data_IF_223260340640
#
_entry.id   IF_223260340640
#
_cell.length_a   1.000
_cell.length_b   1.000
_cell.length_c   1.000
_cell.angle_alpha   90.00
_cell.angle_beta   90.00
_cell.angle_gamma   90.00
#
_symmetry.space_group_name_H-M   'P 1'
#
loop_
_entity.id
_entity.type
_entity.pdbx_description
1 polymer ?
#
# COMPACT_ATOMS: atom_id res chain seq x y z
N UNK A 1 -76.50 -39.69 -62.29
CA UNK A 1 -77.55 -39.35 -61.84
C UNK A 1 -78.33 -38.45 -62.30
N UNK A 2 -78.93 -38.75 -63.52
CA UNK A 2 -80.82 -38.44 -63.91
C UNK A 2 -81.22 -37.08 -63.71
N UNK A 3 -81.77 -36.23 -64.71
CA UNK A 3 -82.55 -36.47 -65.98
C UNK A 3 -82.72 -35.02 -66.47
N UNK A 4 -82.18 -35.17 -67.94
CA UNK A 4 -84.05 -34.90 -68.86
C UNK A 4 -84.91 -34.11 -68.55
N UNK A 5 -85.33 -33.35 -69.52
CA UNK A 5 -85.92 -33.27 -70.67
C UNK A 5 -86.09 -31.61 -71.20
N UNK A 6 -85.65 -31.42 -72.36
CA UNK A 6 -86.69 -31.48 -73.59
C UNK A 6 -88.23 -31.22 -73.87
N UNK A 7 -88.38 -30.57 -74.44
CA UNK A 7 -89.24 -29.82 -75.72
C UNK A 7 -89.21 -28.44 -76.33
N UNK A 8 -89.13 -28.73 -77.56
CA UNK A 8 -90.19 -28.48 -78.60
C UNK A 8 -90.97 -27.61 -79.08
N UNK A 9 -90.97 -26.51 -80.10
CA UNK A 9 -91.08 -27.61 -81.33
C UNK A 9 -91.04 -26.78 -82.56
N UNK A 10 -90.92 -26.95 -83.53
CA UNK A 10 -91.09 -26.48 -85.15
C UNK A 10 -90.55 -25.31 -85.28
N UNK A 11 -90.04 -25.18 -86.53
CA UNK A 11 -90.55 -25.10 -87.79
C UNK A 11 -91.77 -24.53 -88.22
N UNK A 12 -91.70 -24.32 -89.56
CA UNK A 12 -90.57 -23.96 -91.20
C UNK A 12 -91.67 -23.04 -91.76
N UNK A 13 -90.61 -22.64 -93.02
CA UNK A 13 -91.04 -21.62 -94.13
C UNK A 13 -91.65 -20.26 -93.71
N UNK A 14 -91.09 -19.50 -94.47
CA UNK A 14 -90.34 -19.85 -95.99
C UNK A 14 -89.53 -18.07 -96.01
N UNK A 15 -88.10 -18.27 -96.19
CA UNK A 15 -87.74 -16.99 -97.16
C UNK A 15 -88.32 -16.32 -98.46
N UNK A 16 -89.08 -16.50 -98.60
CA UNK A 16 -89.86 -15.59 -99.79
C UNK A 16 -90.41 -14.50 -99.52
N UNK A 17 -91.34 -14.18 -98.10
CA UNK A 17 -91.94 -12.69 -97.99
C UNK A 17 -90.88 -11.40 -98.33
N UNK A 18 -89.91 -12.04 -97.13
CA UNK A 18 -89.00 -10.87 -96.85
C UNK A 18 -88.67 -9.22 -98.03
N UNK A 19 -89.20 -10.33 -99.59
CA UNK A 19 -88.90 -8.87 -100.42
C UNK A 19 -89.81 -8.66 -100.79
N UNK A 20 -91.28 -9.22 -100.86
CA UNK A 20 -92.32 -8.72 -100.90
C UNK A 20 -93.16 -7.13 -100.60
N UNK A 21 -92.99 -7.50 -99.26
CA UNK A 21 -93.35 -6.20 -98.16
C UNK A 21 -92.58 -4.43 -98.39
N UNK A 22 -91.22 -5.18 -98.42
CA UNK A 22 -90.66 -3.85 -98.29
C UNK A 22 -91.21 -2.70 -99.57
N UNK A 23 -92.01 -2.99 -100.62
CA UNK A 23 -92.68 -2.44 -101.39
C UNK A 23 -94.40 -1.55 -101.14
N UNK A 24 -94.56 -2.09 -100.04
CA UNK A 24 -95.71 -1.68 -99.17
C UNK A 24 -95.12 -0.67 -98.41
N UNK A 25 -94.10 -0.46 -98.05
CA UNK A 25 -92.89 1.23 -97.63
C UNK A 25 -93.42 2.18 -98.32
N UNK A 26 -93.95 2.32 -99.75
CA UNK A 26 -93.40 3.28 -100.38
C UNK A 26 -95.24 3.73 -101.29
N UNK A 27 -96.38 2.79 -100.91
CA UNK A 27 -97.37 3.71 -101.76
C UNK A 27 -98.75 3.71 -101.43
N UNK A 28 -99.20 3.39 -99.85
CA UNK A 28 -100.75 3.67 -99.57
C UNK A 28 -99.90 5.09 -98.24
N UNK A 29 -99.76 6.24 -98.60
CA UNK A 29 -100.97 6.87 -99.01
C UNK A 29 -102.06 6.81 -97.80
N UNK A 30 -101.71 7.12 -96.48
CA UNK A 30 -102.66 8.72 -96.63
C UNK A 30 -104.07 8.41 -95.87
N UNK A 31 -104.92 9.77 -95.19
CA UNK A 31 -105.94 10.28 -94.96
C UNK A 31 -105.99 9.52 -93.52
N UNK A 32 -106.13 10.46 -92.68
CA UNK A 32 -107.04 10.43 -91.56
C UNK A 32 -105.90 10.14 -90.19
N UNK A 33 -105.82 11.40 -89.06
CA UNK A 33 -106.18 12.65 -89.55
C UNK A 33 -104.86 13.16 -88.05
N UNK A 34 -104.72 14.17 -88.56
CA UNK A 34 -104.75 15.78 -87.55
C UNK A 34 -105.00 15.46 -86.19
N UNK A 35 -104.98 16.20 -85.16
CA UNK A 35 -105.36 17.23 -84.85
C UNK A 35 -104.16 17.64 -83.33
N UNK A 36 -103.21 18.51 -83.74
CA UNK A 36 -102.86 19.48 -83.18
C UNK A 36 -103.26 19.94 -81.91
N UNK A 37 -102.25 20.82 -81.02
CA UNK A 37 -102.31 22.09 -80.50
C UNK A 37 -101.48 21.92 -79.73
N UNK A 38 -100.19 22.81 -78.92
CA UNK A 38 -99.74 24.18 -79.42
C UNK A 38 -98.41 24.34 -78.62
N UNK A 39 -97.33 24.95 -79.35
CA UNK A 39 -96.42 25.39 -78.65
C UNK A 39 -96.45 26.61 -77.68
N UNK A 40 -95.37 27.51 -76.47
CA UNK A 40 -94.55 27.84 -76.78
C UNK A 40 -93.50 27.42 -75.48
N UNK A 41 -92.23 27.25 -76.17
CA UNK A 41 -90.80 28.54 -76.47
C UNK A 41 -90.03 29.16 -74.63
N UNK A 42 -89.11 28.13 -74.76
CA UNK A 42 -88.14 28.62 -73.84
C UNK A 42 -88.30 28.75 -72.44
N UNK A 43 -86.97 28.22 -71.59
CA UNK A 43 -86.19 28.80 -70.94
C UNK A 43 -85.02 28.34 -70.34
N UNK A 44 -83.78 28.07 -70.35
CA UNK A 44 -82.31 27.38 -70.10
C UNK A 44 -82.52 26.98 -68.91
N UNK A 45 -81.66 26.48 -68.65
CA UNK A 45 -80.76 25.79 -67.52
C UNK A 45 -80.32 24.20 -66.94
N UNK A 46 -79.16 24.01 -67.42
CA UNK A 46 -78.09 22.91 -67.17
C UNK A 46 -77.98 22.09 -66.08
N UNK A 47 -78.28 20.87 -65.82
CA UNK A 47 -78.22 20.14 -64.58
C UNK A 47 -76.50 19.44 -65.09
N UNK A 48 -75.84 20.04 -64.42
CA UNK A 48 -73.91 19.43 -63.97
C UNK A 48 -73.93 18.58 -62.72
N UNK A 49 -73.63 17.17 -63.01
CA UNK A 49 -73.49 16.38 -61.86
C UNK A 49 -72.09 16.36 -61.50
N UNK A 50 -71.10 16.07 -60.47
CA UNK A 50 -70.15 16.32 -60.50
C UNK A 50 -69.12 15.38 -59.95
N UNK A 51 -68.77 13.98 -60.49
CA UNK A 51 -68.67 12.95 -60.74
C UNK A 51 -67.51 13.19 -58.76
N UNK A 52 -67.88 12.07 -58.02
CA UNK A 52 -66.96 11.94 -56.89
C UNK A 52 -66.55 10.26 -57.21
N UNK A 53 -65.38 10.81 -56.90
CA UNK A 53 -64.65 9.14 -56.55
C UNK A 53 -64.73 8.79 -55.61
N UNK A 54 -65.52 7.60 -54.97
CA UNK A 54 -66.14 7.33 -53.76
C UNK A 54 -64.57 5.43 -53.76
N UNK A 55 -64.48 5.42 -52.39
CA UNK A 55 -63.38 4.83 -51.88
C UNK A 55 -64.42 4.13 -50.65
N UNK A 56 -63.86 2.26 -50.42
CA UNK A 56 -64.55 1.78 -49.43
C UNK A 56 -63.75 1.98 -47.98
N UNK A 57 -64.24 2.88 -46.76
CA UNK A 57 -63.44 3.05 -45.82
C UNK A 57 -63.07 1.86 -45.03
N UNK A 58 -61.84 1.46 -44.60
CA UNK A 58 -61.57 0.23 -43.99
C UNK A 58 -61.24 0.59 -42.45
N UNK A 59 -61.73 0.13 -41.31
CA UNK A 59 -60.94 -0.14 -40.27
C UNK A 59 -59.60 -0.61 -40.43
N UNK A 60 -58.90 0.31 -40.21
CA UNK A 60 -57.04 -0.42 -39.94
C UNK A 60 -56.39 0.34 -38.92
N UNK A 61 -55.58 0.07 -38.22
CA UNK A 61 -54.57 0.54 -37.94
C UNK A 61 -53.82 1.77 -38.54
N UNK A 62 -53.70 3.41 -38.02
CA UNK A 62 -53.45 3.99 -39.06
C UNK A 62 -51.78 4.39 -38.06
N UNK A 63 -51.16 4.12 -38.47
CA UNK A 63 -49.20 4.40 -37.95
C UNK A 63 -49.03 5.60 -38.92
N UNK A 64 -49.12 6.63 -37.83
CA UNK A 64 -48.58 8.37 -37.77
C UNK A 64 -47.71 8.24 -37.69
N UNK A 65 -46.25 8.20 -38.77
CA UNK A 65 -44.98 8.36 -38.60
C UNK A 65 -44.61 10.07 -38.52
N UNK A 66 -43.80 10.47 -37.21
CA UNK A 66 -42.81 11.81 -37.56
C UNK A 66 -41.83 11.14 -38.10
N UNK A 67 -41.40 12.15 -39.19
CA UNK A 67 -39.77 11.93 -39.73
C UNK A 67 -38.77 12.99 -39.21
N UNK A 68 -37.74 12.26 -38.36
CA UNK A 68 -37.63 13.46 -37.69
C UNK A 68 -35.50 12.96 -37.69
N UNK A 69 -34.91 14.65 -38.37
CA UNK A 69 -33.54 14.75 -38.41
C UNK A 69 -33.18 14.37 -37.49
N UNK A 70 -31.79 14.10 -37.08
CA UNK A 70 -31.03 13.65 -35.99
C UNK A 70 -29.70 13.67 -36.25
N UNK A 71 -28.97 13.46 -35.61
CA UNK A 71 -27.44 13.37 -35.52
C UNK A 71 -26.85 11.16 -34.45
N UNK A 72 -26.29 10.62 -35.01
CA UNK A 72 -25.52 9.91 -34.60
C UNK A 72 -24.91 10.45 -33.11
N UNK A 73 -24.88 10.32 -32.18
CA UNK A 73 -23.36 10.54 -31.20
C UNK A 73 -23.04 9.14 -30.79
N UNK A 74 -22.25 9.29 -30.50
CA UNK A 74 -21.25 8.20 -29.53
C UNK A 74 -21.60 7.93 -27.96
N UNK A 75 -21.45 7.45 -27.47
CA UNK A 75 -22.39 6.99 -25.96
C UNK A 75 -21.03 7.97 -25.22
N UNK A 76 -19.80 7.39 -25.60
CA UNK A 76 -18.88 7.38 -24.54
C UNK A 76 -17.40 8.26 -25.49
N UNK A 77 -17.68 9.71 -25.43
CA UNK A 77 -16.29 10.16 -25.92
C UNK A 77 -15.57 10.94 -24.56
N UNK A 78 -13.92 10.61 -24.97
CA UNK A 78 -12.92 11.21 -23.56
C UNK A 78 -12.01 11.91 -24.57
N UNK A 79 -12.16 13.12 -23.83
CA UNK A 79 -10.65 14.00 -24.33
C UNK A 79 -9.56 13.73 -23.75
N UNK A 80 -8.26 13.69 -23.86
CA UNK A 80 -7.05 13.42 -23.43
C UNK A 80 -6.21 14.76 -23.50
N UNK A 81 -6.27 15.24 -22.40
CA UNK A 81 -5.15 16.18 -21.98
C UNK A 81 -4.23 15.55 -21.22
N UNK A 82 -2.92 16.53 -21.72
CA UNK A 82 -1.81 16.76 -21.03
C UNK A 82 -1.79 16.42 -19.58
N UNK A 83 -0.94 15.37 -18.70
CA UNK A 83 -0.90 15.69 -17.38
C UNK A 83 0.52 16.37 -17.18
N UNK A 84 1.48 16.40 -17.79
CA UNK A 84 2.26 17.31 -17.54
C UNK A 84 3.03 18.29 -18.71
N UNK A 85 3.84 19.15 -18.18
CA UNK A 85 4.34 19.87 -19.56
C UNK A 85 5.53 19.05 -20.14
N UNK A 86 5.61 19.36 -21.55
CA UNK A 86 6.82 18.64 -22.22
C UNK A 86 6.33 19.03 -23.35
N UNK A 87 7.47 18.88 -24.40
CA UNK A 87 7.42 19.21 -25.65
C UNK A 87 7.06 17.18 -26.26
N UNK A 88 6.18 17.12 -27.52
CA UNK A 88 5.94 16.48 -28.15
C UNK A 88 7.04 15.70 -28.66
N UNK A 89 7.23 14.57 -28.61
CA UNK A 89 8.47 13.93 -29.76
C UNK A 89 7.44 13.02 -30.82
N UNK A 90 6.55 12.25 -30.06
CA UNK A 90 5.53 11.54 -31.18
C UNK A 90 4.83 11.54 -30.85
N UNK A 91 3.93 11.52 -32.14
CA UNK A 91 2.45 10.71 -31.99
C UNK A 91 2.09 9.31 -32.64
N UNK A 92 2.40 8.40 -32.00
CA UNK A 92 2.28 7.20 -33.32
C UNK A 92 0.59 7.08 -33.73
N UNK A 93 -0.64 7.49 -33.13
CA UNK A 93 -1.35 7.41 -33.84
C UNK A 93 -2.14 8.67 -34.95
N UNK A 94 -2.70 8.45 -36.12
CA UNK A 94 -3.65 9.32 -36.65
C UNK A 94 -5.06 9.60 -36.56
N UNK A 95 -5.48 10.18 -36.84
CA UNK A 95 -6.71 10.40 -37.18
C UNK A 95 -7.33 9.16 -38.17
N UNK A 96 -8.77 8.92 -37.40
CA UNK A 96 -9.47 7.13 -37.55
C UNK A 96 -8.36 5.86 -37.60
N UNK A 97 -7.78 5.91 -36.81
CA UNK A 97 -6.68 4.60 -36.30
C UNK A 97 -7.46 4.30 -34.83
N UNK A 98 -7.30 2.97 -34.97
CA UNK A 98 -8.34 2.43 -33.82
C UNK A 98 -7.12 2.19 -32.82
N UNK A 99 -7.80 2.49 -31.49
CA UNK A 99 -6.71 2.35 -30.04
C UNK A 99 -7.07 1.30 -29.59
N UNK A 100 -6.34 0.40 -28.89
CA UNK A 100 -6.99 -0.10 -27.16
C UNK A 100 -6.84 0.87 -26.03
N UNK A 101 -7.39 0.44 -24.88
CA UNK A 101 -7.48 1.11 -23.96
C UNK A 101 -5.96 0.37 -23.02
N UNK A 102 -5.26 2.00 -22.68
CA UNK A 102 -3.43 1.99 -22.21
C UNK A 102 -2.92 2.02 -23.11
N UNK A 103 -3.00 2.13 -24.91
CA UNK A 103 -2.27 2.21 -25.45
C UNK A 103 -1.48 3.94 -25.66
N UNK A 104 -0.26 4.11 -26.03
CA UNK A 104 0.29 5.31 -25.91
C UNK A 104 0.09 5.69 -26.85
N UNK A 105 -0.35 7.27 -27.10
CA UNK A 105 -1.24 8.05 -27.94
C UNK A 105 -0.32 9.04 -28.06
N UNK A 106 0.32 9.73 -27.35
CA UNK A 106 1.08 10.85 -27.58
C UNK A 106 2.78 10.67 -26.28
N UNK A 107 3.80 10.67 -26.94
CA UNK A 107 4.73 10.31 -25.87
C UNK A 107 5.92 11.79 -26.19
N UNK A 108 5.29 12.50 -24.67
CA UNK A 108 6.86 13.65 -24.31
C UNK A 108 7.97 13.13 -24.63
N UNK A 109 9.17 14.64 -24.51
CA UNK A 109 10.04 14.26 -24.57
C UNK A 109 10.68 13.88 -22.69
N UNK A 110 11.46 13.33 -22.54
CA UNK A 110 11.93 12.28 -21.33
C UNK A 110 13.12 12.32 -20.88
N UNK A 111 14.37 13.42 -21.92
CA UNK A 111 16.12 13.43 -21.66
C UNK A 111 15.93 14.23 -20.37
N UNK A 112 15.16 15.31 -20.09
CA UNK A 112 15.45 15.60 -18.84
C UNK A 112 14.70 14.85 -17.19
N UNK A 113 14.00 14.44 -17.69
CA UNK A 113 13.43 13.49 -16.40
C UNK A 113 14.43 12.03 -16.49
N UNK A 114 14.76 11.44 -17.05
CA UNK A 114 15.61 10.89 -17.09
C UNK A 114 17.32 11.55 -16.29
N UNK A 115 17.55 12.56 -16.91
CA UNK A 115 18.55 13.27 -16.09
C UNK A 115 18.23 13.48 -14.23
N UNK A 116 16.69 13.85 -14.03
CA UNK A 116 16.62 13.96 -12.67
C UNK A 116 16.13 13.00 -11.80
N UNK A 117 15.70 11.44 -12.52
CA UNK A 117 15.90 10.47 -12.34
C UNK A 117 16.94 9.80 -11.77
N UNK A 118 18.18 10.24 -12.59
CA UNK A 118 19.41 9.60 -12.05
C UNK A 118 19.90 10.56 -11.17
N UNK A 119 20.22 11.47 -10.99
CA UNK A 119 19.97 12.47 -9.56
C UNK A 119 19.22 11.98 -8.53
N UNK A 120 17.96 11.77 -8.38
CA UNK A 120 17.51 11.40 -7.30
C UNK A 120 17.74 10.13 -7.25
N UNK A 121 18.16 8.76 -7.74
CA UNK A 121 19.30 7.89 -7.39
C UNK A 121 19.96 7.96 -6.96
N UNK A 122 21.10 8.52 -7.36
CA UNK A 122 22.42 9.18 -6.34
C UNK A 122 21.64 9.47 -5.42
N UNK A 123 20.76 10.27 -4.95
CA UNK A 123 20.44 11.55 -3.94
C UNK A 123 19.90 9.85 -2.63
N UNK A 124 19.22 8.79 -2.99
CA UNK A 124 18.62 7.51 -2.67
C UNK A 124 19.96 6.84 -2.31
N UNK A 125 20.94 6.96 -3.18
CA UNK A 125 22.11 5.96 -2.58
C UNK A 125 23.09 6.29 -1.61
N UNK A 126 23.30 8.12 -1.64
CA UNK A 126 23.75 8.96 -0.34
C UNK A 126 22.85 8.54 0.86
N UNK A 127 21.71 8.93 0.95
CA UNK A 127 20.81 8.98 2.24
C UNK A 127 21.03 7.17 2.41
N UNK A 128 20.81 6.47 1.71
CA UNK A 128 21.08 5.09 2.13
C UNK A 128 22.91 4.46 2.81
N UNK A 129 23.65 5.08 2.48
CA UNK A 129 25.12 5.16 3.03
C UNK A 129 25.19 5.66 4.49
N UNK A 130 24.34 7.08 4.67
CA UNK A 130 24.18 7.71 5.82
C UNK A 130 23.25 7.19 7.11
N UNK A 131 22.21 6.12 6.28
CA UNK A 131 21.56 5.35 6.95
C UNK A 131 22.54 3.97 7.70
N UNK A 132 23.45 3.46 6.44
CA UNK A 132 24.50 2.43 6.66
C UNK A 132 25.58 3.07 7.55
N UNK A 133 25.85 3.98 7.74
CA UNK A 133 26.66 4.23 8.54
C UNK A 133 25.95 5.03 10.20
N UNK A 134 25.01 5.07 10.25
CA UNK A 134 24.25 5.31 11.72
C UNK A 134 24.16 3.80 12.11
N UNK A 135 23.64 3.09 11.52
CA UNK A 135 23.64 1.35 11.79
C UNK A 135 24.87 1.39 12.46
N UNK A 136 26.19 1.41 11.63
CA UNK A 136 27.05 0.47 12.08
C UNK A 136 27.94 1.72 13.17
N UNK A 137 27.86 2.73 13.91
CA UNK A 137 28.07 3.56 14.27
C UNK A 137 27.55 3.01 15.82
N UNK A 138 25.97 2.78 15.86
CA UNK A 138 25.33 2.47 16.86
C UNK A 138 25.78 1.01 17.20
N UNK A 139 26.03 -0.14 16.47
CA UNK A 139 26.42 -1.44 16.73
C UNK A 139 27.97 -1.50 17.09
N UNK A 140 28.90 -0.48 16.27
CA UNK A 140 30.23 -0.22 17.17
C UNK A 140 30.19 0.45 18.85
N UNK A 141 28.95 1.52 18.96
CA UNK A 141 28.95 1.69 20.25
C UNK A 141 27.99 0.75 21.26
N UNK A 142 27.47 -0.15 20.82
CA UNK A 142 26.86 -1.13 21.91
C UNK A 142 27.87 -2.56 22.05
N UNK A 143 28.35 -2.73 20.73
CA UNK A 143 29.56 -3.82 21.04
C UNK A 143 30.87 -3.16 22.22
N UNK A 144 30.87 -1.86 22.21
CA UNK A 144 31.89 -1.55 22.59
C UNK A 144 31.14 -0.91 23.87
N UNK A 145 30.19 -0.52 24.49
CA UNK A 145 29.53 -0.62 25.50
C UNK A 145 29.12 -1.80 26.76
N UNK A 146 28.83 -3.38 25.69
CA UNK A 146 29.03 -3.93 26.40
C UNK A 146 30.07 -5.23 26.69
N UNK A 147 31.23 -4.73 26.10
CA UNK A 147 32.53 -4.89 26.25
C UNK A 147 32.97 -4.10 27.64
N UNK A 148 33.02 -2.54 27.66
CA UNK A 148 33.12 -1.81 29.22
C UNK A 148 32.07 -2.56 30.13
N UNK A 149 30.99 -2.77 29.79
CA UNK A 149 29.96 -3.31 30.94
C UNK A 149 31.48 -4.76 31.47
N UNK A 150 31.42 -5.62 30.69
CA UNK A 150 32.14 -6.64 31.08
C UNK A 150 33.54 -6.88 31.72
N UNK A 151 34.45 -5.64 31.08
CA UNK A 151 35.66 -5.62 32.06
C UNK A 151 35.29 -4.72 32.88
N UNK A 152 34.40 -3.41 33.48
CA UNK A 152 33.54 -3.21 34.58
C UNK A 152 33.17 -4.18 35.55
N UNK A 153 32.58 -5.68 35.38
CA UNK A 153 31.83 -6.56 36.07
C UNK A 153 33.04 -7.55 36.54
N UNK A 154 34.02 -7.83 35.74
CA UNK A 154 35.37 -8.73 36.01
C UNK A 154 36.15 -7.70 37.25
N UNK A 155 36.18 -6.38 37.05
CA UNK A 155 37.17 -5.69 38.22
C UNK A 155 36.22 -6.01 39.06
N UNK A 156 34.79 -5.67 39.05
CA UNK A 156 34.07 -5.88 40.38
C UNK A 156 34.37 -7.40 41.51
N UNK A 157 34.03 -8.33 40.79
CA UNK A 157 34.31 -9.79 40.74
C UNK A 157 35.80 -10.08 41.17
N UNK A 158 36.93 -9.29 40.70
CA UNK A 158 38.38 -9.27 40.90
C UNK A 158 38.56 -8.70 42.61
N UNK A 159 37.88 -7.89 42.38
CA UNK A 159 37.62 -6.52 44.01
C UNK A 159 37.04 -7.32 45.05
N UNK A 160 36.12 -8.17 44.71
CA UNK A 160 35.40 -9.09 45.51
C UNK A 160 35.82 -9.90 46.56
N UNK A 161 37.19 -10.81 45.19
CA UNK A 161 37.71 -11.58 45.55
C UNK A 161 38.73 -11.59 46.43
N UNK A 162 39.58 -10.14 46.19
CA UNK A 162 40.58 -9.53 46.98
C UNK A 162 40.12 -9.51 48.18
N UNK A 163 38.74 -8.72 48.49
CA UNK A 163 37.94 -9.06 49.34
C UNK A 163 38.17 -9.79 50.23
N UNK A 164 37.38 -11.33 49.72
CA UNK A 164 37.46 -12.46 50.30
C UNK A 164 38.84 -12.90 50.91
N UNK A 165 39.55 -12.93 49.83
CA UNK A 165 41.05 -13.00 50.61
C UNK A 165 41.76 -12.54 51.67
N UNK A 166 41.60 -10.73 51.73
CA UNK A 166 41.92 -10.33 53.31
C UNK A 166 41.38 -10.89 54.37
N UNK A 167 39.39 -10.72 54.09
CA UNK A 167 38.82 -11.55 55.38
C UNK A 167 39.22 -13.16 55.91
N UNK A 168 39.76 -13.48 54.42
CA UNK A 168 40.19 -15.09 54.75
C UNK A 168 41.71 -15.11 55.10
N UNK A 169 42.26 -14.12 55.61
CA UNK A 169 44.01 -13.64 55.51
C UNK A 169 44.85 -15.08 56.95
N UNK A 170 43.74 -15.14 57.95
CA UNK A 170 43.86 -16.22 58.92
C UNK A 170 43.30 -17.37 58.91
N UNK A 171 44.21 -18.47 58.23
CA UNK A 171 43.95 -19.85 57.85
C UNK A 171 43.93 -20.15 58.76
N UNK A 172 42.96 -21.33 58.93
CA UNK A 172 42.43 -22.00 60.39
C UNK A 172 43.55 -23.09 60.62
N UNK A 173 44.39 -23.25 59.89
CA UNK A 173 45.56 -24.18 59.70
C UNK A 173 46.70 -23.52 60.65
N UNK A 174 46.73 -22.02 60.04
CA UNK A 174 47.60 -21.33 60.46
C UNK A 174 47.48 -21.21 62.41
N UNK A 175 46.09 -20.85 62.47
CA UNK A 175 45.73 -20.56 64.06
C UNK A 175 46.24 -22.02 64.79
N UNK A 176 45.80 -23.33 64.16
CA UNK A 176 45.99 -24.58 64.85
C UNK A 176 47.64 -24.70 65.01
N UNK A 177 48.27 -24.52 63.88
CA UNK A 177 49.58 -24.38 64.13
C UNK A 177 50.07 -23.51 65.62
N UNK A 178 49.74 -22.50 65.89
CA UNK A 178 49.95 -21.33 66.67
C UNK A 178 49.27 -21.60 67.87
N UNK A 179 48.14 -22.48 68.55
CA UNK A 179 47.46 -23.51 69.56
C UNK A 179 47.97 -24.09 69.86
N UNK A 180 49.19 -25.03 68.96
CA UNK A 180 49.49 -25.82 69.20
C UNK A 180 50.97 -25.14 69.92
N UNK A 181 51.33 -24.40 69.33
CA UNK A 181 52.67 -24.09 69.91
C UNK A 181 52.33 -23.36 71.23
N UNK A 182 51.26 -22.83 71.40
CA UNK A 182 50.93 -22.20 73.11
C UNK A 182 50.81 -23.22 74.24
N UNK A 183 49.94 -24.55 73.50
CA UNK A 183 49.95 -25.73 74.74
C UNK A 183 51.41 -25.94 75.09
N UNK A 184 52.58 -26.05 73.84
CA UNK A 184 53.77 -26.62 74.09
C UNK A 184 54.18 -25.51 75.17
N UNK A 185 54.44 -23.97 74.90
CA UNK A 185 54.82 -24.11 75.92
C UNK A 185 54.01 -23.17 76.80
N UNK A 186 53.21 -23.88 77.37
CA UNK A 186 51.92 -23.63 78.28
C UNK A 186 52.78 -24.71 79.59
N UNK A 187 52.91 -26.36 78.26
CA UNK A 187 53.58 -27.16 79.36
C UNK A 187 54.79 -26.90 79.86
N UNK A 188 55.57 -26.43 79.02
CA UNK A 188 57.20 -25.90 79.65
C UNK A 188 57.39 -24.61 80.57
N UNK A 189 56.08 -23.92 80.98
CA UNK A 189 55.98 -23.05 82.32
C UNK A 189 55.33 -23.62 83.11
N UNK A 190 54.25 -24.84 83.36
CA UNK A 190 54.07 -25.36 84.08
C UNK A 190 54.88 -25.98 84.54
N UNK A 191 55.67 -26.65 84.01
CA UNK A 191 56.93 -27.38 84.60
C UNK A 191 57.70 -26.87 85.18
N UNK A 192 58.37 -26.23 85.10
CA UNK A 192 59.01 -24.47 85.22
C UNK A 192 58.72 -24.50 86.71
N UNK A 193 57.42 -23.64 86.57
CA UNK A 193 56.62 -23.52 87.68
C UNK A 193 56.52 -24.21 88.92
N UNK A 194 56.03 -25.68 88.58
CA UNK A 194 56.21 -26.43 89.65
C UNK A 194 57.95 -26.97 90.23
N UNK A 195 58.70 -26.98 89.25
CA UNK A 195 59.97 -27.43 89.60
C UNK A 195 61.04 -25.65 90.35
N UNK A 196 60.11 -24.43 90.31
CA UNK A 196 60.13 -23.56 90.79
C UNK A 196 59.66 -23.47 92.66
N UNK A 197 58.54 -23.64 92.59
CA UNK A 197 57.81 -24.30 93.53
C UNK A 197 58.75 -25.32 94.26
N UNK A 198 58.90 -26.87 94.13
CA UNK A 198 59.49 -27.50 95.12
C UNK A 198 60.29 -26.73 95.54
N UNK A 199 61.99 -26.16 94.45
CA UNK A 199 63.09 -25.80 94.66
C UNK A 199 62.99 -25.39 95.80
N UNK A 200 62.03 -23.89 95.81
CA UNK A 200 62.12 -23.17 96.79
C UNK A 200 61.32 -23.44 98.04
N UNK A 201 60.89 -24.59 98.06
CA UNK A 201 60.36 -25.81 99.75
C UNK A 201 61.71 -26.02 100.42
N UNK A 202 62.49 -26.96 99.07
CA UNK A 202 63.80 -27.10 99.63
C UNK A 202 64.67 -26.44 99.78
N UNK A 203 64.81 -25.34 99.60
CA UNK A 203 65.51 -24.21 100.08
C UNK A 203 65.48 -23.42 101.14
N UNK A 204 64.29 -23.12 101.49
CA UNK A 204 63.54 -22.79 102.28
C UNK A 204 64.06 -24.18 103.91
N UNK A 205 63.85 -25.42 103.81
CA UNK A 205 64.62 -26.88 104.22
C UNK A 205 65.57 -26.68 104.70
N UNK A 206 66.44 -25.87 103.73
CA UNK A 206 68.32 -26.27 103.92
C UNK A 206 68.43 -27.26 103.01
N UNK A 207 68.05 -27.88 102.28
CA UNK A 207 68.16 -29.20 101.29
C UNK A 207 68.72 -28.71 99.87
N UNK A 208 68.68 -27.45 99.49
CA UNK A 208 69.30 -26.59 98.39
C UNK A 208 69.97 -25.49 98.69
N UNK A 209 70.69 -25.36 97.81
CA UNK A 209 71.69 -24.18 97.30
C UNK A 209 70.85 -23.02 96.90
N UNK A 210 71.67 -21.62 96.97
CA UNK A 210 70.93 -20.29 96.20
C UNK A 210 71.80 -20.68 94.91
N UNK A 211 72.29 -21.20 94.28
CA UNK A 211 72.38 -21.41 92.94
C UNK A 211 71.98 -22.29 92.41
N UNK A 212 71.12 -23.23 92.85
CA UNK A 212 70.06 -24.07 92.10
C UNK A 212 68.57 -23.36 92.17
N UNK A 213 68.03 -22.61 93.55
CA UNK A 213 66.74 -21.56 93.35
C UNK A 213 67.17 -20.32 92.06
N UNK A 214 68.06 -20.11 92.32
CA UNK A 214 68.82 -18.84 91.07
C UNK A 214 68.10 -19.28 89.55
N UNK A 215 68.67 -21.16 89.54
CA UNK A 215 68.72 -21.33 88.28
C UNK A 215 67.03 -21.58 87.77
N UNK A 216 66.40 -22.36 89.33
CA UNK A 216 65.01 -22.93 88.68
C UNK A 216 64.49 -21.65 88.47
N UNK A 217 64.39 -20.16 88.93
CA UNK A 217 63.91 -19.16 88.93
C UNK A 217 63.99 -18.14 87.54
N UNK A 218 65.36 -18.55 86.97
CA UNK A 218 65.63 -18.00 85.54
C UNK A 218 64.75 -18.83 84.68
N UNK A 219 64.69 -20.45 84.83
CA UNK A 219 64.07 -21.17 84.20
C UNK A 219 62.81 -20.98 83.80
N UNK A 220 62.31 -20.30 85.14
CA UNK A 220 60.60 -19.93 85.50
C UNK A 220 60.43 -18.63 84.17
N UNK A 221 61.34 -17.83 84.82
CA UNK A 221 61.10 -16.22 84.01
C UNK A 221 61.15 -16.77 82.58
N UNK A 222 62.06 -17.53 81.97
CA UNK A 222 62.32 -17.77 80.45
C UNK A 222 61.23 -18.29 79.97
N UNK A 223 60.50 -19.52 80.39
CA UNK A 223 59.02 -20.47 80.51
C UNK A 223 57.95 -19.19 79.89
N UNK A 224 57.80 -18.52 81.58
CA UNK A 224 57.10 -17.76 81.43
C UNK A 224 57.00 -16.43 80.32
N UNK A 225 57.88 -15.76 80.22
CA UNK A 225 57.99 -15.00 78.38
C UNK A 225 57.81 -16.26 77.56
N UNK A 226 58.36 -17.46 77.01
CA UNK A 226 58.29 -18.31 76.23
C UNK A 226 57.16 -18.34 75.63
N UNK A 227 55.90 -18.86 76.81
CA UNK A 227 54.04 -18.56 77.08
C UNK A 227 54.26 -17.21 76.59
N UNK A 228 53.84 -16.16 77.52
CA UNK A 228 53.24 -15.07 76.99
C UNK A 228 53.68 -14.88 75.46
N UNK A 229 54.85 -14.67 74.77
CA UNK A 229 55.41 -14.99 73.31
C UNK A 229 54.28 -15.69 72.66
N UNK A 230 54.12 -16.83 73.30
CA UNK A 230 53.33 -17.74 71.99
C UNK A 230 52.00 -17.52 72.06
N UNK A 231 51.58 -16.83 73.27
CA UNK A 231 50.30 -16.41 73.71
C UNK A 231 49.89 -15.07 72.74
N UNK A 232 50.83 -14.41 72.39
CA UNK A 232 50.38 -13.19 71.79
C UNK A 232 50.52 -13.28 70.53
N UNK A 233 51.19 -14.27 69.87
CA UNK A 233 51.59 -14.71 68.53
C UNK A 233 50.06 -15.21 68.07
N UNK A 234 49.34 -16.15 69.13
CA UNK A 234 48.10 -16.54 68.79
C UNK A 234 46.92 -15.69 68.70
N UNK A 235 47.11 -14.69 69.67
CA UNK A 235 46.12 -13.54 69.34
C UNK A 235 46.01 -12.60 68.44
N UNK A 236 47.72 -12.16 67.88
CA UNK A 236 47.63 -12.07 66.81
C UNK A 236 46.91 -12.74 65.34
N UNK A 237 47.09 -13.66 66.00
CA UNK A 237 46.71 -14.56 64.28
C UNK A 237 45.25 -14.72 64.67
N UNK A 238 44.63 -14.73 65.57
CA UNK A 238 43.16 -14.81 65.74
C UNK A 238 42.67 -13.29 65.36
N UNK A 239 43.28 -12.52 65.69
CA UNK A 239 42.90 -10.91 65.35
C UNK A 239 42.89 -10.64 63.60
N UNK A 240 43.62 -11.54 63.49
CA UNK A 240 43.60 -11.54 61.67
C UNK A 240 44.03 -10.25 60.52
N UNK A 241 42.94 -9.94 59.82
CA UNK A 241 43.02 -9.21 59.12
C UNK A 241 42.73 -7.58 59.70
N UNK A 242 43.77 -6.76 59.79
CA UNK A 242 43.41 -5.23 60.03
C UNK A 242 42.10 -5.01 59.87
N UNK A 243 41.12 -4.19 60.64
CA UNK A 243 40.05 -3.63 60.09
C UNK A 243 40.02 -2.48 58.95
N UNK A 244 41.19 -1.52 58.88
CA UNK A 244 42.02 -1.08 58.11
C UNK A 244 42.08 -1.62 56.50
N UNK A 245 42.68 -2.87 56.76
CA UNK A 245 42.26 -3.59 55.30
C UNK A 245 41.88 -3.66 54.65
N UNK A 246 40.56 -4.21 55.77
CA UNK A 246 39.24 -4.92 55.06
C UNK A 246 38.10 -3.65 54.62
N UNK A 247 38.34 -2.31 55.26
CA UNK A 247 37.69 -1.22 54.92
C UNK A 247 38.39 -0.87 53.60
N UNK A 248 39.87 -0.69 53.56
CA UNK A 248 40.24 -0.61 52.40
C UNK A 248 39.76 -1.04 51.09
N UNK A 249 40.16 -2.53 51.24
CA UNK A 249 39.36 -3.77 50.28
C UNK A 249 37.95 -3.79 50.13
N UNK A 250 37.25 -3.23 50.87
CA UNK A 250 35.71 -2.60 50.83
C UNK A 250 35.64 -0.93 49.73
N UNK A 251 35.93 -0.10 50.25
CA UNK A 251 36.04 0.91 49.55
C UNK A 251 36.57 0.83 48.00
N UNK A 252 37.48 -0.48 47.33
CA UNK A 252 37.95 -1.15 46.42
C UNK A 252 36.59 -1.55 45.91
N UNK A 253 36.18 -2.45 46.22
CA UNK A 253 34.88 -3.32 45.89
C UNK A 253 33.52 -1.67 45.12
N UNK A 254 33.07 -0.97 46.04
CA UNK A 254 32.50 0.10 46.34
C UNK A 254 32.97 1.15 44.89
N UNK A 255 34.27 1.29 44.85
CA UNK A 255 35.23 2.06 43.61
C UNK A 255 34.46 1.27 42.35
N UNK A 256 34.91 0.18 41.87
CA UNK A 256 34.66 -0.81 41.16
C UNK A 256 33.03 -1.09 40.49
N UNK A 257 32.20 -0.82 41.80
CA UNK A 257 30.74 -0.90 41.45
C UNK A 257 30.33 -0.29 41.06
N UNK A 258 30.87 1.34 41.16
CA UNK A 258 30.47 3.05 41.07
C UNK A 258 31.13 2.61 39.21
N UNK A 259 31.64 2.44 38.82
CA UNK A 259 32.70 2.11 37.62
C UNK A 259 31.35 1.02 36.89
N UNK A 260 31.23 0.12 37.31
CA UNK A 260 30.18 -0.84 36.54
C UNK A 260 28.65 -0.20 36.23
N UNK A 261 28.41 0.69 37.41
CA UNK A 261 27.31 1.84 37.35
C UNK A 261 27.54 2.71 36.20
N UNK A 262 28.15 3.75 36.31
CA UNK A 262 29.05 4.01 35.06
C UNK A 262 28.82 3.96 33.43
N UNK A 263 29.14 2.57 33.50
CA UNK A 263 29.44 1.98 32.35
C UNK A 263 28.01 1.12 32.09
N UNK A 264 27.13 0.68 32.41
CA UNK A 264 25.53 0.46 32.31
C UNK A 264 25.03 2.23 32.00
N UNK A 265 25.47 2.87 32.24
CA UNK A 265 24.58 4.07 32.43
C UNK A 265 25.03 5.01 30.64
N UNK A 266 26.00 4.46 30.59
CA UNK A 266 26.48 4.60 28.85
C UNK A 266 25.69 4.24 28.27
N UNK A 267 25.02 2.66 28.54
CA UNK A 267 23.68 2.05 27.47
C UNK A 267 22.53 3.03 27.50
N UNK A 268 22.21 3.63 28.26
CA UNK A 268 21.46 5.31 27.76
C UNK A 268 21.54 6.03 27.15
N UNK A 269 23.02 6.15 26.56
CA UNK A 269 23.08 6.99 25.01
C UNK A 269 22.89 5.90 24.06
N UNK A 270 22.00 4.67 24.06
CA UNK A 270 21.76 3.95 22.82
C UNK A 270 20.46 4.82 22.41
N UNK A 271 19.97 5.39 23.27
CA UNK A 271 18.56 6.16 22.70
C UNK A 271 19.26 6.93 21.77
N UNK A 272 20.06 8.23 21.81
CA UNK A 272 20.61 8.62 21.27
C UNK A 272 21.19 8.30 19.73
N UNK A 273 21.56 7.23 19.89
CA UNK A 273 21.76 6.39 18.70
C UNK A 273 20.40 6.12 17.58
N UNK A 274 19.44 5.80 18.49
CA UNK A 274 18.43 5.69 18.00
C UNK A 274 17.82 6.49 17.34
N UNK A 275 17.89 8.06 17.50
CA UNK A 275 17.28 8.95 17.28
C UNK A 275 17.85 9.08 15.88
N UNK A 276 19.40 9.16 15.68
CA UNK A 276 20.13 9.42 14.60
C UNK A 276 19.47 8.41 13.61
N UNK A 277 19.46 7.11 13.68
CA UNK A 277 18.80 5.98 12.71
C UNK A 277 17.63 6.41 12.15
N UNK A 278 16.86 6.58 13.12
CA UNK A 278 15.09 7.59 12.91
C UNK A 278 15.59 8.62 11.35
N UNK A 279 16.45 9.67 12.16
CA UNK A 279 16.68 10.92 11.43
C UNK A 279 16.97 10.38 10.09
N UNK A 280 18.61 9.45 10.14
CA UNK A 280 18.73 9.30 8.10
C UNK A 280 17.41 8.26 7.90
N UNK A 281 17.07 7.34 8.05
CA UNK A 281 15.66 6.69 8.18
C UNK A 281 14.66 7.51 7.08
N UNK A 282 14.51 8.50 8.01
CA UNK A 282 13.63 9.65 7.63
C UNK A 282 13.94 10.20 6.15
N UNK A 283 15.41 10.29 6.10
CA UNK A 283 16.17 10.58 5.07
C UNK A 283 16.29 10.21 3.75
N UNK A 284 16.24 9.10 4.26
CA UNK A 284 16.19 8.25 3.11
C UNK A 284 14.92 7.72 2.77
N UNK A 285 13.53 7.87 3.53
CA UNK A 285 12.35 7.96 2.71
C UNK A 285 11.80 9.01 1.95
N UNK A 286 12.12 10.71 2.81
CA UNK A 286 12.59 11.60 1.73
C UNK A 286 13.13 11.48 0.13
N UNK A 287 14.26 10.87 0.30
CA UNK A 287 15.17 11.06 -0.95
C UNK A 287 14.42 9.48 -1.82
N UNK A 288 13.46 8.53 -1.50
CA UNK A 288 12.99 7.41 -2.01
C UNK A 288 11.31 8.46 -3.10
N UNK A 289 11.04 9.30 -1.56
CA UNK A 289 9.83 10.02 -2.50
C UNK A 289 10.14 10.85 -3.54
N UNK A 290 11.02 11.45 -3.48
CA UNK A 290 11.64 12.56 -4.43
C UNK A 290 12.00 11.61 -5.90
N UNK A 291 12.80 10.18 -5.58
CA UNK A 291 12.50 9.56 -6.90
C UNK A 291 11.40 9.03 -7.35
N UNK A 292 10.42 8.64 -6.25
CA UNK A 292 9.08 8.43 -6.96
C UNK A 292 8.50 9.63 -7.61
N UNK A 293 8.35 10.68 -7.14
CA UNK A 293 7.86 11.74 -7.57
C UNK A 293 8.53 11.97 -9.46
N UNK A 294 9.67 11.86 -9.39
CA UNK A 294 10.23 12.04 -11.11
C UNK A 294 9.76 10.73 -12.15
N UNK A 295 9.87 9.56 -11.02
CA UNK A 295 9.07 8.50 -11.69
C UNK A 295 7.71 8.57 -12.17
N UNK A 296 6.92 9.10 -11.20
CA UNK A 296 5.65 9.68 -11.79
C UNK A 296 5.77 10.53 -13.33
N UNK A 297 6.17 11.49 -12.99
CA UNK A 297 6.16 12.38 -14.28
C UNK A 297 7.00 11.51 -15.51
N UNK A 298 7.77 10.71 -15.35
CA UNK A 298 8.31 10.37 -16.59
C UNK A 298 6.82 8.73 -16.82
N UNK A 299 6.41 8.71 -15.93
CA UNK A 299 4.78 7.41 -16.58
C UNK A 299 3.82 8.66 -17.06
N UNK A 300 4.06 10.01 -16.49
CA UNK A 300 3.03 10.62 -17.31
C UNK A 300 3.44 11.68 -18.47
N UNK A 301 4.62 11.25 -18.81
CA UNK A 301 5.39 11.69 -19.91
C UNK A 301 4.67 10.68 -21.04
N UNK A 302 4.50 9.35 -20.85
CA UNK A 302 4.01 9.00 -21.96
C UNK A 302 2.04 8.42 -21.80
N UNK A 303 1.23 9.30 -22.74
CA UNK A 303 0.05 9.85 -22.15
C UNK A 303 -0.83 8.60 -23.22
N UNK A 304 -1.88 8.01 -22.36
CA UNK A 304 -2.36 6.98 -22.57
C UNK A 304 -3.83 6.71 -22.76
N UNK A 305 -4.41 5.93 -23.38
CA UNK A 305 -5.71 5.93 -23.33
C UNK A 305 -6.53 5.51 -22.25
N UNK A 306 -7.57 6.20 -21.80
CA UNK A 306 -8.31 5.19 -20.61
C UNK A 306 -9.30 4.11 -21.40
N UNK A 307 -10.02 4.26 -22.72
CA UNK A 307 -10.99 3.80 -23.05
C UNK A 307 -10.47 2.84 -24.79
N UNK A 308 -11.00 1.97 -25.36
CA UNK A 308 -11.05 1.29 -26.70
C UNK A 308 -11.54 2.29 -27.51
N UNK A 309 -11.47 2.57 -28.67
CA UNK A 309 -11.82 3.78 -29.27
C UNK A 309 -11.41 4.20 -30.83
N UNK A 310 -11.51 5.08 -31.61
CA UNK A 310 -11.37 5.21 -33.05
C UNK A 310 -10.78 7.19 -32.44
N UNK A 311 -9.60 7.65 -32.77
CA UNK A 311 -9.37 8.90 -32.66
C UNK A 311 -9.96 9.56 -33.50
N UNK A 312 -11.34 10.13 -32.76
CA UNK A 312 -12.27 10.93 -33.75
C UNK A 312 -11.31 12.40 -34.03
N UNK A 313 -10.51 13.25 -33.37
CA UNK A 313 -9.10 14.32 -33.87
C UNK A 313 -8.12 14.40 -33.55
N UNK A 314 -7.06 14.74 -34.07
CA UNK A 314 -5.79 15.02 -33.23
C UNK A 314 -5.52 16.11 -33.27
N UNK A 315 -5.45 17.19 -31.54
CA UNK A 315 -5.15 18.46 -31.51
C UNK A 315 -3.68 18.74 -31.14
N UNK A 316 -2.76 17.84 -31.39
CA UNK A 316 -1.49 18.11 -30.96
C UNK A 316 -0.38 17.59 -32.66
N UNK A 317 1.07 18.32 -32.51
CA UNK A 317 1.74 17.64 -33.20
C UNK A 317 2.82 17.53 -32.82
N UNK A 318 4.07 16.61 -33.43
CA UNK A 318 5.54 16.41 -32.81
C UNK A 318 6.38 18.14 -32.79
N UNK A 319 7.17 18.46 -31.65
CA UNK A 319 7.30 19.79 -31.72
C UNK A 319 6.95 20.64 -31.23
N UNK A 320 5.45 20.70 -30.56
CA UNK A 320 4.43 21.81 -29.54
C UNK A 320 4.51 21.15 -28.38
N UNK A 321 4.67 22.41 -27.87
CA UNK A 321 4.74 22.30 -26.08
C UNK A 321 3.30 22.13 -25.77
N UNK A 322 3.23 20.83 -24.83
CA UNK A 322 1.93 20.61 -24.33
C UNK A 322 1.92 21.00 -22.90
N UNK A 323 0.93 21.84 -22.29
CA UNK A 323 1.07 21.73 -20.61
C UNK A 323 -0.37 21.48 -20.42
N UNK A 324 -0.17 21.02 -18.97
CA UNK A 324 -1.31 20.29 -18.48
C UNK A 324 -2.69 20.79 -18.38
N UNK A 325 -3.34 19.81 -18.56
CA UNK A 325 -5.06 20.73 -19.11
C UNK A 325 -4.79 20.72 -20.50
N UNK A 326 -3.64 21.17 -21.49
CA UNK A 326 -4.36 21.34 -23.03
C UNK A 326 -5.15 19.94 -23.39
N UNK A 327 -5.73 20.15 -24.10
CA UNK A 327 -6.27 18.60 -24.71
C UNK A 327 -5.75 18.13 -25.74
N UNK A 328 -4.77 17.22 -26.30
CA UNK A 328 -3.95 16.76 -27.29
C UNK A 328 -4.90 15.61 -28.05
N UNK A 329 -5.95 15.23 -27.89
CA UNK A 329 -6.88 14.03 -28.60
C UNK A 329 -8.23 14.03 -28.43
N UNK A 330 -8.70 12.98 -29.25
CA UNK A 330 -10.32 12.63 -28.95
C UNK A 330 -10.69 11.55 -29.30
N UNK A 331 -10.98 10.63 -27.95
CA UNK A 331 -11.28 9.24 -28.45
C UNK A 331 -12.64 9.16 -28.57
N UNK A 332 -13.01 8.26 -29.90
CA UNK A 332 -14.62 7.89 -29.34
C UNK A 332 -14.37 6.51 -29.50
N UNK A 333 -15.72 6.06 -28.71
CA UNK A 333 -16.22 4.38 -28.68
C UNK A 333 -17.32 4.58 -29.60
N UNK A 334 -17.45 3.93 -30.89
CA UNK A 334 -18.46 3.49 -32.26
C UNK A 334 -18.94 2.57 -31.53
N UNK A 335 -18.64 1.43 -30.36
CA UNK A 335 -19.16 0.42 -30.07
C UNK A 335 -21.00 0.50 -29.50
N UNK A 336 -20.69 1.56 -28.63
CA UNK A 336 -21.99 1.92 -28.47
C UNK A 336 -22.50 3.50 -28.90
N UNK A 337 -23.81 3.57 -29.82
CA UNK A 337 -23.93 5.00 -30.18
C UNK A 337 -25.49 5.14 -29.83
N UNK A 338 -25.80 6.34 -29.98
CA UNK A 338 -27.36 7.30 -29.40
C UNK A 338 -27.46 7.98 -31.02
N UNK A 339 -28.86 7.65 -30.82
CA UNK A 339 -29.61 8.48 -32.17
C UNK A 339 -30.25 10.15 -31.30
N UNK A 340 -29.88 10.97 -31.68
CA UNK A 340 -30.27 11.94 -30.99
C UNK A 340 -30.91 13.57 -32.00
N UNK A 341 -32.24 13.66 -31.90
CA UNK A 341 -33.22 14.09 -32.84
C UNK A 341 -34.03 15.53 -32.55
N UNK A 342 -34.10 16.39 -33.16
CA UNK A 342 -34.91 17.50 -31.80
C UNK A 342 -36.34 17.35 -32.96
N UNK A 343 -37.28 16.95 -31.75
CA UNK A 343 -38.98 17.06 -32.12
C UNK A 343 -38.73 17.97 -32.06
N UNK A 344 -40.16 18.69 -33.45
CA UNK A 344 -40.46 19.72 -33.32
C UNK A 344 -41.78 20.29 -31.76
N UNK A 345 -41.46 21.06 -31.21
CA UNK A 345 -42.44 21.29 -30.13
C UNK A 345 -43.91 21.40 -30.76
N UNK A 346 -44.56 21.15 -31.67
CA UNK A 346 -45.76 21.02 -32.29
C UNK A 346 -46.23 19.69 -32.25
N UNK A 347 -45.11 18.60 -32.21
CA UNK A 347 -45.23 17.42 -32.07
C UNK A 347 -44.65 16.47 -31.22
N UNK A 348 -44.32 17.19 -29.87
CA UNK A 348 -43.69 16.42 -29.09
C UNK A 348 -44.52 15.69 -27.89
N UNK A 349 -45.89 16.19 -28.01
CA UNK A 349 -46.86 15.91 -27.31
C UNK A 349 -47.61 14.39 -28.13
N UNK A 350 -46.64 13.73 -28.86
CA UNK A 350 -47.28 12.20 -29.56
C UNK A 350 -45.95 11.71 -28.91
N UNK A 351 -44.80 12.00 -28.61
CA UNK A 351 -43.90 11.13 -28.19
C UNK A 351 -43.90 10.62 -26.97
N UNK A 352 -43.59 9.50 -26.86
CA UNK A 352 -43.53 8.63 -25.43
C UNK A 352 -42.32 7.79 -25.24
N UNK A 353 -41.84 7.99 -24.18
CA UNK A 353 -40.17 7.02 -24.00
C UNK A 353 -40.93 5.54 -24.07
N UNK A 354 -40.22 4.52 -24.83
CA UNK A 354 -40.21 3.26 -25.14
C UNK A 354 -41.47 3.06 -26.54
N UNK A 355 -41.52 4.20 -27.24
CA UNK A 355 -41.48 3.74 -28.80
C UNK A 355 -40.28 3.20 -29.39
N UNK A 356 -40.92 2.35 -30.20
CA UNK A 356 -39.84 1.61 -31.24
C UNK A 356 -39.90 2.97 -32.51
N UNK A 357 -38.39 3.30 -32.20
CA UNK A 357 -38.11 4.08 -33.36
C UNK A 357 -37.66 3.13 -34.30
N UNK A 358 -37.44 3.43 -35.84
CA UNK A 358 -36.68 2.76 -37.20
C UNK A 358 -35.78 4.32 -37.14
N UNK A 359 -34.34 3.80 -37.03
CA UNK A 359 -33.75 4.78 -37.38
C UNK A 359 -32.72 4.24 -38.90
N UNK A 360 -32.94 5.03 -39.83
CA UNK A 360 -32.43 4.92 -41.14
C UNK A 360 -30.97 6.05 -41.67
N UNK A 361 -29.62 5.72 -41.64
CA UNK A 361 -28.91 5.81 -42.63
C UNK A 361 -28.52 6.17 -43.74
N UNK A 362 -27.87 7.43 -44.33
CA UNK A 362 -27.64 7.72 -46.03
C UNK A 362 -26.61 6.85 -45.76
N UNK A 363 -25.17 6.84 -44.91
CA UNK A 363 -24.27 5.90 -45.11
C UNK A 363 -24.52 4.72 -45.21
N UNK A 364 -25.28 4.12 -44.92
CA UNK A 364 -25.39 2.72 -44.67
C UNK A 364 -27.17 2.22 -45.44
N UNK A 365 -27.08 2.38 -47.28
CA UNK A 365 -28.54 2.06 -47.78
C UNK A 365 -29.12 0.45 -47.62
#
# INVERSE_FOLDING_TARGET
>A
MIKYLMYKEDAVNLRKTVIIAIVILLAVVAIAGKITGKKPQVVEAESTTIPVRTAFARTGTMTTTIDVSGSIKALKTVQISAKAMGRVVSVPCREDDSVSAGAVVVQQDTSDLLTDIKRAEAGVFTARANLSKAMTASNVTDVSTEARIAQAKAAVESAKARLRTVKASSRPQEIAIRESAVESARADFENAKVDLQRTRELYAQGAQSRQQMDIAQKAFTMSSAGYNSARQALDLAREGARLEDIESAQKDVERAEQDLRMAVANRANKSLNREDIKSARAGMASAEANLAYYRQQLANAAIRTPISGCVSKRMTEPGQMASPGTPLMEIVNLSTVYFEAAVSEMDIHKVKLGQIVNVQVDALP
#
